data_IF_462243379465
#
_entry.id   IF_462243379465
#
_cell.length_a   1.000
_cell.length_b   1.000
_cell.length_c   1.000
_cell.angle_alpha   90.00
_cell.angle_beta   90.00
_cell.angle_gamma   90.00
#
_symmetry.space_group_name_H-M   'P 1'
#
loop_
_entity.id
_entity.type
_entity.pdbx_description
1 polymer ?
#
# COMPACT_ATOMS: atom_id res chain seq x y z
N UNK A 1 -29.52 -2.92 1.21
CA UNK A 1 -29.13 -2.62 2.80
C UNK A 1 -27.52 -3.07 2.50
N UNK A 2 -27.06 -4.28 2.16
CA UNK A 2 -25.50 -4.20 2.07
C UNK A 2 -24.28 -3.55 1.26
N UNK A 3 -25.59 -2.73 0.39
CA UNK A 3 -24.78 -2.37 -0.85
C UNK A 3 -23.76 -1.32 -0.36
N UNK A 4 -24.05 -0.60 0.57
CA UNK A 4 -23.41 0.40 1.02
C UNK A 4 -21.83 -0.17 2.03
N UNK A 5 -21.85 -1.28 1.84
CA UNK A 5 -20.85 -2.47 3.12
C UNK A 5 -19.57 -2.32 2.52
N UNK A 6 -18.52 -1.09 2.27
CA UNK A 6 -17.34 -1.02 1.90
C UNK A 6 -16.40 -1.84 2.69
N UNK A 7 -16.94 -2.82 3.63
CA UNK A 7 -15.91 -3.83 3.95
C UNK A 7 -15.72 -5.30 3.51
N UNK A 8 -17.36 -5.43 2.33
CA UNK A 8 -17.73 -6.76 1.54
C UNK A 8 -16.21 -6.62 0.63
N UNK A 9 -15.53 -7.81 1.03
CA UNK A 9 -14.66 -8.64 0.07
C UNK A 9 -14.82 -9.13 -1.27
N UNK A 10 -13.86 -9.08 -2.22
CA UNK A 10 -14.04 -9.91 -3.41
C UNK A 10 -13.69 -11.21 -2.93
N UNK A 11 -12.92 -11.40 -2.10
CA UNK A 11 -12.41 -12.94 -1.94
C UNK A 11 -12.31 -13.19 -0.18
N UNK A 12 -12.01 -14.09 0.36
CA UNK A 12 -12.56 -14.55 1.71
C UNK A 12 -10.78 -14.03 2.32
N UNK A 13 -10.74 -12.89 2.69
CA UNK A 13 -9.17 -12.71 3.75
C UNK A 13 -8.99 -13.45 4.46
N UNK A 14 -9.53 -14.59 5.25
CA UNK A 14 -8.77 -15.35 6.01
C UNK A 14 -8.25 -16.77 4.60
N UNK A 15 -8.65 -17.03 3.56
CA UNK A 15 -7.44 -17.74 2.93
C UNK A 15 -6.50 -16.89 2.12
N UNK A 16 -6.73 -15.49 1.82
CA UNK A 16 -5.87 -14.74 1.36
C UNK A 16 -5.37 -13.87 2.42
N UNK A 17 -4.76 -13.71 2.60
CA UNK A 17 -4.91 -12.44 4.07
C UNK A 17 -3.54 -11.82 3.67
N UNK A 18 -2.44 -12.26 2.95
CA UNK A 18 -1.74 -11.40 2.35
C UNK A 18 -1.65 -10.36 1.17
N UNK A 19 -3.34 -10.99 0.57
CA UNK A 19 -3.62 -10.20 -0.41
C UNK A 19 -4.79 -9.13 0.09
N UNK A 20 -5.21 -9.16 1.08
CA UNK A 20 -6.13 -8.23 1.83
C UNK A 20 -5.63 -7.53 2.16
N UNK A 21 -4.02 -7.64 3.24
CA UNK A 21 -3.41 -6.58 3.92
C UNK A 21 -2.63 -5.61 2.67
N UNK A 22 -2.25 -6.24 1.65
CA UNK A 22 -2.17 -5.08 0.52
C UNK A 22 -3.71 -4.49 -0.19
N UNK A 23 -4.38 -4.90 -0.57
CA UNK A 23 -5.83 -4.11 -0.49
C UNK A 23 -6.15 -3.18 0.58
N UNK A 24 -5.54 -3.41 1.87
CA UNK A 24 -5.76 -2.36 2.84
C UNK A 24 -5.11 -1.40 2.46
N UNK A 25 -3.60 -1.60 2.24
CA UNK A 25 -2.52 -0.78 2.55
C UNK A 25 -3.46 0.26 0.81
N UNK A 26 -3.36 -0.10 -0.16
CA UNK A 26 -3.64 0.51 -1.13
C UNK A 26 -4.99 1.24 -0.82
N UNK A 27 -6.06 0.89 -0.21
CA UNK A 27 -7.35 2.24 -0.26
C UNK A 27 -6.87 2.79 0.75
N UNK A 28 -5.87 2.48 1.75
CA UNK A 28 -5.76 3.92 2.97
C UNK A 28 -4.92 4.82 2.15
N UNK A 29 -3.52 4.42 1.34
CA UNK A 29 -2.71 4.83 1.25
C UNK A 29 -2.85 5.74 0.18
N UNK A 30 -4.14 5.36 -1.08
CA UNK A 30 -3.96 6.00 -2.48
C UNK A 30 -5.26 5.71 -2.50
N UNK A 31 -6.61 5.89 -2.13
CA UNK A 31 -8.25 5.80 -2.26
C UNK A 31 -8.48 6.57 -3.27
N UNK A 32 -8.15 7.87 -3.30
CA UNK A 32 -8.73 8.90 -4.44
C UNK A 32 -7.69 9.63 -5.24
N UNK A 33 -6.63 8.30 -5.70
CA UNK A 33 -6.04 8.76 -6.73
C UNK A 33 -6.29 8.24 -7.82
N UNK A 34 -5.37 8.33 -8.95
CA UNK A 34 -5.30 7.06 -10.02
C UNK A 34 -4.91 5.64 -9.92
N UNK A 35 -5.49 5.23 -11.31
CA UNK A 35 -5.04 3.25 -11.12
C UNK A 35 -3.44 3.21 -11.17
N UNK A 36 -2.98 4.02 -11.74
CA UNK A 36 -1.27 4.13 -11.94
C UNK A 36 -0.43 4.51 -10.68
N UNK A 37 -1.14 5.30 -9.86
CA UNK A 37 -0.97 5.42 -8.43
C UNK A 37 -1.04 4.56 -7.36
N UNK A 38 -2.27 3.78 -7.65
CA UNK A 38 -2.83 2.80 -6.85
C UNK A 38 -1.45 1.18 -6.66
N UNK A 39 -1.60 1.03 -8.15
CA UNK A 39 -0.58 -0.09 -8.75
C UNK A 39 0.48 0.30 -8.02
N UNK A 40 1.60 1.94 -8.16
CA UNK A 40 2.26 1.71 -7.55
C UNK A 40 2.64 1.95 -6.25
N UNK A 41 1.81 2.13 -5.58
CA UNK A 41 1.48 2.16 -3.75
C UNK A 41 1.63 0.51 -3.79
N UNK A 42 1.10 -0.04 -4.34
CA UNK A 42 0.94 -1.46 -4.25
C UNK A 42 2.39 -2.06 -4.64
N UNK A 43 3.23 -1.46 -5.72
CA UNK A 43 4.09 -2.72 -6.40
C UNK A 43 5.30 -1.91 -5.34
N UNK A 44 5.25 -0.94 -4.25
CA UNK A 44 6.50 -0.18 -3.27
C UNK A 44 6.37 -1.59 -1.99
N UNK A 45 5.20 -2.02 -1.92
CA UNK A 45 4.91 -3.20 -0.62
C UNK A 45 5.36 -4.64 -1.31
N UNK A 46 5.21 -4.82 -2.69
CA UNK A 46 5.79 -6.10 -2.99
C UNK A 46 7.99 -6.04 -3.41
N UNK A 47 7.96 -4.80 -3.83
CA UNK A 47 9.30 -4.70 -3.55
C UNK A 47 10.13 -4.74 -2.09
N UNK A 48 9.47 -4.02 -1.10
CA UNK A 48 9.80 -4.66 0.26
C UNK A 48 9.88 -5.84 0.87
N UNK A 49 8.67 -6.61 0.15
CA UNK A 49 8.55 -8.01 0.57
C UNK A 49 10.11 -8.62 0.16
N UNK A 50 10.56 -8.33 -1.33
CA UNK A 50 11.52 -9.12 -1.78
C UNK A 50 13.08 -8.66 -1.83
N UNK A 51 13.08 -7.62 -0.59
CA UNK A 51 14.07 -6.74 0.15
C UNK A 51 14.51 -7.46 1.35
N UNK A 52 15.78 -7.67 1.11
CA UNK A 52 16.43 -8.48 2.34
C UNK A 52 16.30 -7.46 3.84
N UNK A 53 16.27 -5.78 3.31
CA UNK A 53 16.14 -5.05 4.19
C UNK A 53 14.74 -4.94 5.44
N UNK A 54 13.76 -5.53 4.75
CA UNK A 54 12.03 -5.72 5.02
C UNK A 54 11.92 -6.83 5.84
N UNK A 55 10.82 -6.94 6.35
CA UNK A 55 10.29 -8.19 6.65
C UNK A 55 9.45 -8.85 5.13
N UNK A 56 9.54 -9.75 5.13
CA UNK A 56 9.17 -11.20 3.77
C UNK A 56 7.62 -11.29 3.85
N UNK A 57 6.83 -10.99 4.43
CA UNK A 57 5.73 -10.96 3.70
C UNK A 57 4.71 -9.78 4.03
N UNK A 58 3.66 -9.71 3.14
CA UNK A 58 2.97 -8.40 2.70
C UNK A 58 2.21 -7.91 4.17
N UNK A 59 2.03 -8.79 4.61
CA UNK A 59 1.52 -8.58 6.08
C UNK A 59 2.18 -7.83 6.76
N UNK A 60 3.31 -8.18 7.37
CA UNK A 60 4.19 -7.67 7.74
C UNK A 60 5.19 -6.64 7.31
N UNK A 61 5.27 -5.91 6.28
CA UNK A 61 5.90 -4.69 5.44
C UNK A 61 4.59 -3.86 5.85
N UNK A 62 3.12 -4.37 5.40
CA UNK A 62 2.08 -3.43 5.65
C UNK A 62 1.73 -2.93 7.28
N UNK A 63 2.39 -3.58 7.84
CA UNK A 63 2.26 -3.76 9.78
C UNK A 63 3.57 -3.29 10.85
N UNK A 64 4.85 -2.81 9.25
CA UNK A 64 5.71 -2.66 9.76
C UNK A 64 5.45 -1.48 10.97
N UNK A 65 6.66 -1.17 12.05
CA UNK A 65 6.87 -0.21 12.94
C UNK A 65 5.65 0.11 14.02
N UNK A 66 4.85 -1.16 14.17
CA UNK A 66 3.51 -1.22 14.95
C UNK A 66 4.37 -1.56 16.23
N UNK A 67 3.92 -0.21 17.53
CA UNK A 67 4.58 -1.11 18.65
C UNK A 67 2.90 -0.27 19.60
N UNK A 68 2.34 -1.12 20.53
CA UNK A 68 1.34 -0.70 21.08
C UNK A 68 1.91 0.52 21.93
N UNK A 69 0.74 1.33 21.72
CA UNK A 69 1.00 2.70 22.20
C UNK A 69 1.53 3.73 21.43
N UNK A 70 1.84 3.65 20.70
CA UNK A 70 2.48 4.34 19.90
C UNK A 70 2.45 4.58 18.28
N UNK A 71 2.60 5.62 17.65
CA UNK A 71 2.15 6.14 16.40
C UNK A 71 3.43 5.88 15.42
N UNK A 72 4.08 5.29 14.97
CA UNK A 72 5.28 5.03 14.57
C UNK A 72 5.50 3.94 13.56
N UNK A 73 4.63 3.64 13.37
CA UNK A 73 3.91 3.34 12.12
C UNK A 73 4.60 3.09 10.63
N UNK A 74 5.29 2.47 9.82
CA UNK A 74 5.29 2.46 8.27
C UNK A 74 4.54 3.16 7.80
N UNK A 75 3.42 2.62 8.28
CA UNK A 75 1.92 2.92 7.11
C UNK A 75 1.37 3.68 8.53
N UNK A 76 1.05 4.74 8.30
CA UNK A 76 0.39 5.46 9.55
C UNK A 76 -1.03 5.28 10.05
N UNK A 77 -1.85 5.00 8.44
CA UNK A 77 -3.29 4.69 8.73
C UNK A 77 -3.41 3.17 9.97
N UNK A 78 -2.24 2.18 10.02
CA UNK A 78 -2.36 1.25 10.73
C UNK A 78 -2.27 1.39 12.38
N UNK A 79 -1.82 2.71 12.73
CA UNK A 79 -1.95 3.16 13.86
C UNK A 79 -2.19 4.60 14.20
N UNK A 80 -3.31 4.78 13.54
CA UNK A 80 -3.86 6.31 13.61
C UNK A 80 -4.81 6.29 14.95
N UNK A 81 -5.28 5.07 15.67
CA UNK A 81 -5.63 4.75 15.88
C UNK A 81 -7.69 4.67 15.87
N UNK A 82 -7.92 4.97 14.36
CA UNK A 82 -9.42 4.88 14.20
C UNK A 82 -9.01 3.19 13.66
N UNK A 83 -10.24 2.76 13.21
CA UNK A 83 -10.84 1.57 12.71
C UNK A 83 -10.24 1.53 10.86
N UNK A 84 -9.53 0.27 10.95
CA UNK A 84 -9.18 0.31 9.69
C UNK A 84 -10.43 -0.50 8.61
N UNK A 85 -10.97 -0.28 8.50
CA UNK A 85 -12.41 -0.34 7.94
C UNK A 85 -12.69 0.10 6.84
N UNK A 86 -12.50 -0.17 5.21
CA UNK A 86 -12.83 0.71 3.87
C UNK A 86 -14.43 0.93 4.11
N UNK A 87 -14.61 2.29 3.97
CA UNK A 87 -16.17 2.94 4.00
C UNK A 87 -16.60 3.35 2.84
N UNK A 88 -15.39 3.29 1.59
CA UNK A 88 -15.77 3.74 0.30
C UNK A 88 -15.86 2.36 -0.71
N UNK A 89 -17.44 2.29 -0.92
CA UNK A 89 -17.35 0.56 -1.27
C UNK A 89 -16.54 0.54 -2.94
N UNK A 90 -16.72 1.56 -4.20
CA UNK A 90 -15.94 1.49 -4.78
C UNK A 90 -14.56 1.85 -5.38
N UNK A 91 -13.70 2.42 -3.99
CA UNK A 91 -12.28 2.57 -3.58
C UNK A 91 -11.61 1.29 -3.32
N UNK A 92 -12.64 0.70 -2.20
CA UNK A 92 -12.47 -0.70 -1.75
C UNK A 92 -12.19 -1.88 -3.17
N UNK A 93 -13.16 -1.95 -3.81
CA UNK A 93 -13.16 -2.75 -4.65
C UNK A 93 -12.17 -2.50 -5.55
N UNK A 94 -11.65 -0.99 -5.88
CA UNK A 94 -11.09 -1.16 -6.91
C UNK A 94 -9.55 -1.74 -6.30
N UNK A 95 -9.08 -1.51 -4.68
CA UNK A 95 -7.82 -1.60 -4.23
C UNK A 95 -8.16 -3.25 -3.89
N UNK A 96 -8.92 -4.01 -3.89
CA UNK A 96 -8.87 -5.50 -3.85
C UNK A 96 -8.56 -5.90 -5.35
N UNK A 97 -9.56 -5.44 -6.45
CA UNK A 97 -9.14 -5.55 -7.84
C UNK A 97 -7.20 -5.90 -7.96
N UNK A 98 -6.64 -4.60 -7.53
CA UNK A 98 -5.51 -3.78 -7.82
C UNK A 98 -4.68 -5.26 -6.95
N UNK A 99 -4.65 -5.32 -5.63
CA UNK A 99 -4.18 -6.71 -5.28
C UNK A 99 -4.58 -8.00 -5.80
N UNK A 100 -5.32 -8.11 -6.18
CA UNK A 100 -5.27 -9.37 -6.61
C UNK A 100 -5.03 -9.66 -7.62
N UNK A 101 -4.69 -8.78 -8.38
CA UNK A 101 -4.19 -8.96 -10.06
C UNK A 101 -2.84 -8.94 -9.77
N UNK A 102 -2.33 -7.89 -8.86
CA UNK A 102 -0.46 -7.98 -8.63
C UNK A 102 -0.22 -9.15 -7.87
N UNK A 103 -0.88 -9.70 -7.28
CA UNK A 103 -0.29 -10.89 -6.78
C UNK A 103 -0.67 -12.79 -7.17
N UNK A 104 -1.62 -12.45 -7.60
CA UNK A 104 -2.04 -13.69 -8.29
C UNK A 104 -1.78 -13.89 -10.16
N UNK A 105 -1.70 -12.16 -10.26
CA UNK A 105 -1.41 -12.67 -12.15
C UNK A 105 0.01 -11.99 -12.25
N UNK A 106 0.53 -11.42 -11.27
CA UNK A 106 1.81 -10.17 -11.50
C UNK A 106 1.84 -9.51 -12.76
N UNK A 107 0.48 -8.22 -12.40
CA UNK A 107 -0.01 -7.67 -12.85
C UNK A 107 0.71 -6.05 -12.41
N UNK A 108 0.99 -5.01 -13.42
CA UNK A 108 1.73 -3.83 -12.44
C UNK A 108 3.10 -4.12 -12.17
N UNK A 109 3.14 -5.55 -11.01
CA UNK A 109 4.73 -5.44 -11.14
C UNK A 109 5.94 -4.73 -11.66
N UNK A 110 6.14 -3.74 -11.10
CA UNK A 110 7.72 -3.64 -11.48
C UNK A 110 7.20 -1.92 -12.19
N UNK A 111 5.96 -1.48 -12.05
CA UNK A 111 5.67 -0.27 -12.37
C UNK A 111 6.25 1.22 -11.41
N UNK A 112 6.75 0.53 -10.33
CA UNK A 112 7.91 1.95 -9.94
C UNK A 112 9.84 1.81 -10.10
N UNK A 113 9.99 0.74 -10.89
CA UNK A 113 10.97 0.60 -11.25
C UNK A 113 12.04 -0.07 -9.98
N UNK A 114 11.36 -0.73 -9.18
CA UNK A 114 11.66 -0.96 -7.98
C UNK A 114 11.98 0.26 -6.15
N UNK A 115 11.02 1.04 -6.49
CA UNK A 115 10.81 1.55 -5.54
C UNK A 115 10.55 0.88 -4.31
N UNK A 116 11.02 1.76 -3.14
CA UNK A 116 10.84 1.15 -1.39
C UNK A 116 10.77 2.36 -0.95
N UNK A 117 10.45 3.78 -1.46
CA UNK A 117 10.06 4.80 -0.90
C UNK A 117 9.18 5.58 -1.54
N UNK A 118 8.22 6.24 -0.74
CA UNK A 118 7.47 7.17 -1.86
C UNK A 118 7.05 7.98 -0.45
N UNK A 119 6.33 9.40 -0.82
CA UNK A 119 5.72 10.53 -0.40
C UNK A 119 4.45 11.13 -1.16
N UNK A 120 3.74 11.86 -0.63
CA UNK A 120 3.07 12.89 -1.80
C UNK A 120 3.55 14.08 -1.87
N UNK A 121 3.18 14.38 -3.10
CA UNK A 121 3.65 15.43 -3.73
C UNK A 121 3.80 17.02 -3.20
N UNK A 122 3.11 17.00 -2.03
CA UNK A 122 3.05 18.47 -1.07
C UNK A 122 3.98 18.11 -0.20
N UNK A 123 4.81 17.48 0.25
CA UNK A 123 5.69 17.10 1.42
C UNK A 123 7.01 17.29 0.53
N UNK A 124 7.92 17.59 2.04
CA UNK A 124 9.22 17.42 1.32
C UNK A 124 10.12 16.98 2.83
N UNK A 125 10.01 15.50 2.97
CA UNK A 125 10.71 14.60 3.81
C UNK A 125 12.24 14.83 3.67
N UNK A 126 12.97 14.81 4.64
CA UNK A 126 14.47 15.06 4.92
C UNK A 126 15.07 13.33 3.80
N UNK A 127 14.35 12.47 4.24
CA UNK A 127 15.04 11.41 3.56
C UNK A 127 14.97 11.20 2.25
N UNK A 128 14.19 11.80 1.56
CA UNK A 128 13.81 11.62 0.12
C UNK A 128 15.22 12.13 -0.21
N UNK A 129 16.38 13.05 0.16
CA UNK A 129 17.55 13.62 -0.59
C UNK A 129 18.68 12.25 -0.73
N UNK A 130 18.39 11.00 0.31
CA UNK A 130 19.84 10.63 0.48
C UNK A 130 18.93 9.03 0.14
N UNK A 131 17.91 9.12 -0.95
CA UNK A 131 17.65 7.94 -1.79
C UNK A 131 17.39 8.79 -3.19
N UNK A 132 17.44 7.30 -4.15
CA UNK A 132 17.85 7.35 -5.72
C UNK A 132 15.91 8.07 -5.97
N UNK A 133 15.73 8.82 -7.09
CA UNK A 133 14.20 9.46 -7.17
C UNK A 133 14.36 8.54 -8.91
N UNK A 134 13.00 8.23 -8.68
CA UNK A 134 12.36 7.35 -9.15
C UNK A 134 11.32 8.32 -10.49
N UNK A 135 10.89 8.85 -9.23
CA UNK A 135 10.00 9.74 -10.28
C UNK A 135 8.21 10.03 -9.78
N UNK A 136 7.53 10.42 -10.59
CA UNK A 136 6.07 11.15 -9.77
C UNK A 136 5.42 10.16 -10.55
N UNK A 137 4.14 9.11 -9.56
CA UNK A 137 3.44 8.54 -10.48
C UNK A 137 2.15 9.19 -9.69
N UNK A 138 0.70 9.84 -10.66
CA UNK A 138 -0.36 10.42 -9.67
C UNK A 138 0.26 11.39 -8.38
N UNK A 139 -0.43 11.54 -7.20
CA UNK A 139 -0.19 12.05 -6.15
C UNK A 139 1.38 11.75 -5.49
N UNK A 140 1.79 10.68 -5.66
CA UNK A 140 3.58 10.46 -5.15
C UNK A 140 4.13 10.54 -5.53
N UNK A 141 5.69 10.85 -5.26
CA UNK A 141 6.85 10.82 -5.80
C UNK A 141 7.64 9.74 -4.93
N UNK A 142 8.52 8.44 -5.46
CA UNK A 142 8.94 7.20 -5.67
C UNK A 142 10.07 7.75 -5.82
N UNK A 143 10.69 6.72 -4.59
CA UNK A 143 12.24 6.63 -4.85
C UNK A 143 12.72 5.03 -4.50
N UNK A 144 14.18 4.83 -4.97
CA UNK A 144 14.78 3.51 -4.28
C UNK A 144 15.71 3.28 -3.52
N UNK A 145 15.79 2.78 -2.44
CA UNK A 145 16.74 3.03 -1.25
C UNK A 145 17.65 1.92 -2.11
N UNK A 146 19.38 2.49 -2.71
CA UNK A 146 19.81 1.76 -3.02
C UNK A 146 20.77 1.21 -2.26
#
# INVERSE_FOLDING_TARGET
AKAADASTTLFNPETYPQVHCLALNVYFESRSSNLADKAAVADVVINRVNDSRYPNTVCEVVHDGYKKGRRDCQFSWYCDGKADIPKEEDQWAEAQMIAWGMMKFEKYLGITEGATHYHATYVSPRWAKSLQLVGRIGAHIFYRWE
#
